data_IF_661162585009
#
_entry.id   IF_661162585009
#
_cell.length_a   1.000
_cell.length_b   1.000
_cell.length_c   1.000
_cell.angle_alpha   90.00
_cell.angle_beta   90.00
_cell.angle_gamma   90.00
#
_symmetry.space_group_name_H-M   'P 1'
#
loop_
_entity.id
_entity.type
_entity.pdbx_description
1 polymer ?
#
# COMPACT_ATOMS: atom_id res chain seq x y z
N UNK A 1 25.41 2.00 16.63
CA UNK A 1 24.40 1.15 15.75
C UNK A 1 23.77 2.36 16.16
N UNK A 2 22.93 3.20 14.46
CA UNK A 2 22.47 4.13 14.63
C UNK A 2 20.83 3.42 14.40
N UNK A 3 19.97 4.16 15.56
CA UNK A 3 18.67 3.33 15.32
C UNK A 3 18.16 4.02 14.26
N UNK A 4 17.45 3.23 13.11
CA UNK A 4 16.96 3.49 11.98
C UNK A 4 16.26 4.40 12.42
N UNK A 5 15.30 5.44 11.52
CA UNK A 5 14.22 6.45 11.34
C UNK A 5 13.11 5.62 11.27
N UNK A 6 12.34 5.60 12.34
CA UNK A 6 11.26 4.91 12.02
C UNK A 6 9.76 6.25 11.15
N UNK A 7 9.78 5.31 10.41
CA UNK A 7 8.63 6.15 9.40
C UNK A 7 7.33 6.19 9.75
N UNK A 8 6.97 7.69 9.55
CA UNK A 8 5.10 7.17 9.44
C UNK A 8 4.20 7.12 8.07
N UNK A 9 3.66 6.28 8.22
CA UNK A 9 3.10 6.23 6.85
C UNK A 9 1.46 6.44 7.13
N UNK A 10 0.57 7.51 5.81
CA UNK A 10 -0.63 7.73 5.87
C UNK A 10 -1.18 7.48 4.74
N UNK A 11 -2.33 6.99 4.51
CA UNK A 11 -3.33 6.43 3.45
C UNK A 11 -4.49 7.48 3.48
N UNK A 12 -4.55 8.47 2.10
CA UNK A 12 -5.58 9.15 1.92
C UNK A 12 -6.47 9.27 0.78
N UNK A 13 -7.68 9.70 0.63
CA UNK A 13 -8.05 9.72 -0.87
C UNK A 13 -8.50 11.21 -1.10
N UNK A 14 -7.73 12.39 -1.90
CA UNK A 14 -8.15 13.35 -2.09
C UNK A 14 -9.15 14.26 -3.38
N UNK A 15 -9.92 14.98 -2.95
CA UNK A 15 -10.23 15.53 -4.59
C UNK A 15 -8.97 16.29 -5.39
N UNK A 16 -9.06 15.79 -6.42
CA UNK A 16 -8.69 16.44 -7.28
C UNK A 16 -8.94 16.77 -8.77
N UNK A 17 -9.01 18.06 -9.35
CA UNK A 17 -10.32 18.56 -10.46
C UNK A 17 -11.03 17.77 -10.74
N UNK A 18 -11.78 17.48 -9.27
CA UNK A 18 -13.10 16.10 -9.86
C UNK A 18 -12.94 14.83 -9.70
N UNK A 19 -12.08 14.44 -9.48
CA UNK A 19 -11.73 13.33 -9.56
C UNK A 19 -11.17 12.47 -8.28
N UNK A 20 -11.09 11.61 -7.76
CA UNK A 20 -10.83 10.97 -5.98
C UNK A 20 -9.46 10.21 -6.74
N UNK A 21 -8.54 10.69 -5.86
CA UNK A 21 -7.13 10.28 -5.50
C UNK A 21 -6.69 9.77 -4.89
N UNK A 22 -6.37 8.47 -4.72
CA UNK A 22 -5.78 8.02 -3.59
C UNK A 22 -4.30 7.75 -3.38
N UNK A 23 -3.50 8.82 -1.94
CA UNK A 23 -2.31 8.52 -1.98
C UNK A 23 -1.63 8.07 -0.74
N UNK A 24 -0.31 7.30 -0.94
CA UNK A 24 0.84 7.12 -0.07
C UNK A 24 1.36 8.15 0.35
N UNK A 25 1.51 8.54 1.57
CA UNK A 25 2.37 9.48 2.16
C UNK A 25 3.02 8.65 3.12
N UNK A 26 4.44 8.58 3.16
CA UNK A 26 5.88 8.53 4.41
C UNK A 26 6.27 9.68 4.37
N UNK A 27 5.96 9.99 6.31
CA UNK A 27 6.66 11.58 6.60
C UNK A 27 5.96 12.61 5.92
N UNK A 28 4.98 12.64 5.41
CA UNK A 28 4.10 13.49 4.83
C UNK A 28 4.27 13.96 3.55
N UNK A 29 5.71 12.96 2.92
CA UNK A 29 5.52 13.27 1.42
C UNK A 29 5.22 12.02 0.41
N UNK A 30 4.46 12.36 -0.51
CA UNK A 30 3.78 11.38 -1.82
C UNK A 30 5.03 10.37 -2.45
N UNK A 31 4.29 8.65 -1.91
CA UNK A 31 5.59 8.05 -2.36
C UNK A 31 4.94 7.01 -3.90
N UNK A 32 3.46 7.53 -4.37
CA UNK A 32 2.65 6.95 -4.91
C UNK A 32 2.57 8.42 -6.51
N UNK A 33 3.42 9.38 -6.45
CA UNK A 33 3.41 11.08 -7.53
C UNK A 33 2.90 9.88 -8.61
N UNK A 34 1.87 10.40 -9.63
CA UNK A 34 1.48 10.01 -11.01
C UNK A 34 1.49 8.46 -11.28
N UNK A 35 1.36 7.68 -10.35
CA UNK A 35 1.66 5.57 -9.78
C UNK A 35 0.25 5.58 -9.19
N UNK A 36 -0.58 4.45 -9.49
CA UNK A 36 -1.65 3.62 -8.75
C UNK A 36 -1.08 2.67 -7.63
N UNK A 37 -2.18 3.11 -6.35
CA UNK A 37 -1.51 2.11 -5.39
C UNK A 37 -2.21 0.60 -6.27
N UNK A 38 -1.28 -0.76 -6.02
CA UNK A 38 -2.18 -1.39 -5.75
C UNK A 38 -2.86 -2.35 -4.07
N UNK A 39 -4.09 -1.97 -4.10
CA UNK A 39 -4.52 -2.47 -2.79
C UNK A 39 -4.13 -3.35 -1.80
N UNK A 40 -4.53 -4.90 -3.18
CA UNK A 40 -4.36 -6.19 -2.74
C UNK A 40 -2.85 -6.50 -2.43
N UNK A 41 -1.81 -5.73 -3.10
CA UNK A 41 -0.34 -5.89 -2.61
C UNK A 41 -0.06 -5.76 -1.39
N UNK A 42 -0.61 -4.22 -1.09
CA UNK A 42 -0.39 -2.75 -0.12
C UNK A 42 -0.77 -3.84 0.92
N UNK A 43 -1.92 -4.57 1.15
CA UNK A 43 -2.72 -5.53 2.39
C UNK A 43 -1.93 -6.98 2.41
N UNK A 44 -1.12 -7.43 1.17
CA UNK A 44 -0.75 -8.45 1.57
C UNK A 44 0.37 -8.24 2.19
N UNK A 45 1.16 -7.27 1.65
CA UNK A 45 2.58 -7.09 2.37
C UNK A 45 2.65 -6.36 3.98
N UNK A 46 1.79 -6.17 4.35
CA UNK A 46 1.40 -6.33 5.67
C UNK A 46 1.05 -7.03 6.83
N UNK A 47 0.88 -8.52 6.12
CA UNK A 47 1.28 -9.99 6.33
C UNK A 47 2.61 -10.41 6.60
N UNK A 48 2.74 -10.24 5.59
CA UNK A 48 4.43 -11.15 5.46
C UNK A 48 5.74 -10.65 4.45
N UNK A 49 6.77 -10.45 4.39
CA UNK A 49 7.60 -10.76 3.61
C UNK A 49 7.61 -10.67 2.46
N UNK A 50 8.11 -10.55 1.24
CA UNK A 50 7.70 -10.84 -0.14
C UNK A 50 8.59 -9.29 -0.64
N UNK A 51 7.69 -9.36 -2.11
CA UNK A 51 8.20 -8.57 -3.50
C UNK A 51 6.45 -8.57 -3.68
N UNK A 52 6.55 -7.09 -3.70
CA UNK A 52 5.41 -6.67 -3.86
C UNK A 52 5.20 -5.86 -4.85
N UNK A 53 4.00 -5.54 -5.95
CA UNK A 53 3.79 -4.63 -6.83
C UNK A 53 2.74 -3.75 -6.25
N UNK A 54 3.33 -2.96 -5.41
CA UNK A 54 2.14 -2.42 -4.57
C UNK A 54 2.19 -0.65 -5.35
N UNK A 55 2.97 -0.19 -6.84
CA UNK A 55 3.01 1.16 -7.19
C UNK A 55 3.29 -0.02 -8.27
N UNK A 56 1.94 0.80 -9.59
CA UNK A 56 1.18 0.07 -10.79
C UNK A 56 0.98 1.78 -11.67
N UNK A 57 0.70 0.69 -12.75
CA UNK A 57 0.08 2.04 -14.16
C UNK A 57 -1.42 1.88 -13.42
N UNK A 58 -2.57 2.95 -13.60
CA UNK A 58 -3.56 3.15 -13.83
C UNK A 58 -4.85 1.79 -14.06
N UNK A 59 -4.08 0.64 -14.95
CA UNK A 59 -4.40 -0.29 -15.12
C UNK A 59 -3.76 -1.74 -14.56
N UNK A 60 -3.52 -1.38 -13.34
CA UNK A 60 -3.01 -1.76 -12.67
C UNK A 60 -1.45 -3.11 -12.86
N UNK A 61 -1.27 -3.07 -14.45
CA UNK A 61 -0.28 -4.10 -14.75
C UNK A 61 1.07 -2.87 -14.44
N UNK A 62 1.95 -3.41 -13.97
CA UNK A 62 3.39 -2.44 -13.63
C UNK A 62 4.28 -2.43 -15.03
N UNK A 63 3.83 -3.24 -15.72
CA UNK A 63 4.77 -3.24 -17.09
C UNK A 63 4.52 -2.04 -17.42
N UNK A 64 3.56 -1.58 -17.65
CA UNK A 64 2.54 -0.69 -18.86
C UNK A 64 3.55 1.00 -18.25
N UNK A 65 4.48 0.68 -16.84
CA UNK A 65 5.19 1.79 -16.03
C UNK A 65 6.56 1.25 -16.42
N UNK A 66 7.03 0.19 -17.37
CA UNK A 66 8.33 -0.22 -16.84
C UNK A 66 8.79 -0.81 -15.73
N UNK A 67 7.69 -1.14 -14.87
CA UNK A 67 8.47 -1.66 -13.63
C UNK A 67 8.75 -3.24 -13.98
N UNK A 68 9.46 -3.76 -13.79
CA UNK A 68 9.84 -5.38 -14.06
C UNK A 68 9.84 -6.19 -12.75
N UNK A 69 9.36 -7.57 -12.84
CA UNK A 69 9.59 -8.49 -11.22
C UNK A 69 10.91 -8.38 -10.60
N UNK A 70 12.03 -7.83 -10.77
CA UNK A 70 13.24 -7.44 -10.00
C UNK A 70 12.86 -5.43 -9.30
N UNK A 71 11.62 -4.73 -9.85
CA UNK A 71 11.33 -3.77 -9.39
C UNK A 71 10.73 -3.58 -8.66
N UNK A 72 9.86 -4.86 -8.26
CA UNK A 72 9.11 -5.05 -7.02
C UNK A 72 9.76 -4.35 -5.56
N UNK A 73 8.58 -4.14 -5.01
CA UNK A 73 9.03 -3.32 -3.44
C UNK A 73 9.28 -4.72 -2.62
N UNK A 74 10.74 -4.73 -2.31
CA UNK A 74 10.88 -5.66 -1.15
C UNK A 74 10.51 -5.36 0.10
N UNK A 75 9.85 -6.15 0.57
CA UNK A 75 9.14 -6.09 1.87
C UNK A 75 9.91 -7.07 3.03
N UNK A 76 10.24 -6.45 3.90
CA UNK A 76 10.70 -7.16 5.15
C UNK A 76 10.77 -6.95 6.01
N UNK A 77 10.23 -8.05 7.26
CA UNK A 77 9.56 -7.81 8.70
C UNK A 77 10.44 -8.44 9.81
N UNK A 78 10.38 -7.69 11.03
CA UNK A 78 11.09 -7.94 12.14
C UNK A 78 9.66 -8.33 12.88
N UNK A 79 9.58 -8.29 14.56
CA UNK A 79 8.45 -8.70 15.09
C UNK A 79 7.88 -7.28 15.34
N UNK A 80 8.60 -6.34 15.43
CA UNK A 80 7.92 -5.13 15.66
C UNK A 80 7.92 -3.79 14.68
N UNK A 81 8.52 -4.35 13.29
CA UNK A 81 8.81 -3.39 11.93
C UNK A 81 8.61 -4.37 10.97
N UNK A 82 8.07 -3.27 10.01
CA UNK A 82 7.80 -3.71 8.30
C UNK A 82 8.79 -2.35 7.45
N UNK A 83 9.54 -3.10 6.88
CA UNK A 83 10.49 -2.44 6.11
C UNK A 83 10.63 -2.11 4.09
N UNK A 84 10.23 -1.26 3.93
CA UNK A 84 9.80 -1.44 2.41
C UNK A 84 11.16 -0.79 1.76
N UNK A 85 12.06 -1.70 0.76
CA UNK A 85 13.17 -1.20 0.01
C UNK A 85 12.41 -1.00 -1.43
N UNK A 86 12.87 0.27 -1.72
CA UNK A 86 12.20 0.66 -3.66
C UNK A 86 13.34 0.77 -4.48
N UNK A 87 13.33 0.44 -5.53
CA UNK A 87 14.29 0.60 -6.35
C UNK A 87 14.46 1.54 -7.68
N UNK A 88 12.73 1.01 -7.61
CA UNK A 88 11.99 1.82 -8.53
C UNK A 88 10.31 2.00 -8.40
N UNK A 89 10.16 2.82 -8.88
CA UNK A 89 10.74 3.94 -9.86
C UNK A 89 11.28 4.85 -8.87
N UNK A 90 12.79 5.38 -9.26
CA UNK A 90 13.64 5.97 -8.84
C UNK A 90 12.75 7.70 -8.10
N UNK A 91 13.21 7.73 -7.19
CA UNK A 91 14.84 7.56 -6.35
C UNK A 91 14.66 6.10 -5.67
N UNK A 92 15.74 5.23 -5.77
CA UNK A 92 15.95 4.74 -4.35
C UNK A 92 16.35 4.92 -2.88
N UNK A 93 14.97 4.15 -2.61
CA UNK A 93 14.29 4.70 -0.87
C UNK A 93 13.96 3.36 -0.16
N UNK A 94 14.28 4.02 0.90
CA UNK A 94 14.32 2.74 1.91
C UNK A 94 13.50 3.37 3.11
N UNK A 95 12.29 2.70 3.72
CA UNK A 95 11.36 3.39 5.05
C UNK A 95 11.16 2.15 5.73
N UNK A 96 11.25 2.42 6.87
CA UNK A 96 10.77 1.32 8.12
C UNK A 96 9.62 1.90 8.89
N UNK A 97 8.65 1.02 9.11
CA UNK A 97 7.35 1.39 9.79
C UNK A 97 7.41 0.82 10.89
N UNK A 98 6.84 1.32 12.28
CA UNK A 98 6.61 0.22 13.34
C UNK A 98 5.15 -0.63 12.58
N UNK A 99 5.20 -1.51 12.69
CA UNK A 99 4.12 -2.71 12.31
C UNK A 99 2.70 -2.09 12.41
N UNK A 100 2.20 -1.71 13.86
CA UNK A 100 0.92 -1.41 14.16
C UNK A 100 0.82 -0.42 13.70
N UNK A 101 1.20 1.05 13.70
CA UNK A 101 1.03 1.80 12.90
C UNK A 101 0.67 1.81 11.42
N UNK A 102 1.55 0.68 10.75
CA UNK A 102 1.39 0.23 9.58
C UNK A 102 -0.04 -0.46 9.08
N UNK A 103 -0.16 -1.08 9.75
CA UNK A 103 -1.61 -1.99 9.55
C UNK A 103 -2.44 -1.19 9.88
N UNK A 104 -2.61 -0.10 11.14
CA UNK A 104 -3.47 0.97 11.43
C UNK A 104 -4.21 1.35 10.79
N UNK A 105 -2.64 2.33 9.55
CA UNK A 105 -3.06 3.43 8.50
C UNK A 105 -3.80 2.49 7.86
N UNK A 106 -3.29 1.92 7.11
CA UNK A 106 -4.31 0.47 5.57
C UNK A 106 -5.95 0.28 6.52
N UNK A 107 -6.28 0.12 7.80
CA UNK A 107 -6.95 -0.08 8.00
C UNK A 107 -8.28 0.58 8.75
N UNK A 108 -7.51 2.03 8.95
CA UNK A 108 -8.03 3.52 8.64
C UNK A 108 -8.63 4.05 7.50
N UNK A 109 -8.08 3.87 6.60
CA UNK A 109 -8.28 4.07 5.14
C UNK A 109 -9.28 3.57 4.57
N UNK A 110 -9.23 2.05 4.87
CA UNK A 110 -10.53 1.21 4.39
C UNK A 110 -11.62 1.38 5.13
N UNK A 111 -11.56 1.94 6.41
CA UNK A 111 -12.78 1.78 7.34
C UNK A 111 -13.33 3.77 7.07
N UNK A 112 -12.64 4.64 6.37
CA UNK A 112 -12.90 5.58 5.32
C UNK A 112 -13.57 5.61 4.34
N UNK A 113 -13.35 4.90 3.74
CA UNK A 113 -13.84 4.88 2.35
C UNK A 113 -14.65 3.71 2.31
N UNK A 114 -15.01 2.70 3.00
CA UNK A 114 -16.01 1.97 3.71
C UNK A 114 -17.37 2.49 4.16
N UNK A 115 -17.01 3.53 5.37
CA UNK A 115 -18.07 4.34 5.96
C UNK A 115 -18.87 4.95 5.13
N UNK A 116 -18.25 6.17 3.94
CA UNK A 116 -19.32 6.45 3.23
C UNK A 116 -20.17 5.17 1.87
N UNK A 117 -20.79 5.14 2.18
CA UNK A 117 -22.41 4.78 1.80
C UNK A 117 -21.66 3.86 0.57
N UNK A 118 -21.15 2.83 -0.04
CA UNK A 118 -20.92 2.36 -1.30
C UNK A 118 -20.76 0.49 -1.21
N UNK A 119 -21.57 -0.02 -1.85
CA UNK A 119 -21.06 -1.22 -3.07
C UNK A 119 -19.82 -0.76 -3.79
N UNK A 120 -19.13 0.75 -3.74
CA UNK A 120 -18.47 0.76 -4.99
C UNK A 120 -17.34 0.87 -4.20
N UNK A 121 -16.88 0.78 -3.04
CA UNK A 121 -15.47 1.07 -2.51
C UNK A 121 -14.28 -0.10 -3.14
N UNK A 122 -14.94 -1.27 -3.86
CA UNK A 122 -14.16 -2.60 -4.10
C UNK A 122 -13.93 -2.09 -5.90
N UNK A 123 -15.06 -1.44 -6.12
CA UNK A 123 -14.65 -0.63 -7.63
C UNK A 123 -13.46 -0.06 -7.83
N UNK A 124 -12.63 0.72 -6.79
CA UNK A 124 -11.78 1.14 -7.00
C UNK A 124 -10.63 0.16 -7.13
N UNK A 125 -10.42 -0.93 -6.52
CA UNK A 125 -9.65 -1.69 -6.16
C UNK A 125 -9.60 -2.89 -7.81
N UNK A 126 -10.02 -1.88 -8.61
CA UNK A 126 -10.33 -2.20 -10.32
C UNK A 126 -8.49 -2.58 -10.49
N UNK A 127 -7.51 -3.80 -10.48
CA UNK A 127 -6.77 -4.19 -12.00
C UNK A 127 -6.60 -5.46 -11.77
N UNK A 128 -5.83 -5.91 -12.77
CA UNK A 128 -5.90 -7.17 -13.34
C UNK A 128 -5.18 -8.13 -12.24
N UNK A 129 -6.25 -9.47 -12.24
CA UNK A 129 -6.33 -10.59 -11.13
C UNK A 129 -6.70 -9.95 -9.66
N UNK A 130 -7.52 -8.67 -9.66
CA UNK A 130 -8.59 -8.99 -8.24
C UNK A 130 -9.31 -9.88 -7.51
N UNK A 131 -8.91 -10.61 -6.67
CA UNK A 131 -10.07 -11.54 -6.37
C UNK A 131 -10.64 -11.31 -5.00
N UNK A 132 -11.43 -10.45 -5.24
CA UNK A 132 -12.48 -10.09 -4.38
C UNK A 132 -12.63 -11.24 -2.73
N UNK A 133 -12.50 -12.30 -3.03
CA UNK A 133 -12.66 -13.40 -2.00
C UNK A 133 -11.12 -13.27 -1.11
N UNK A 134 -9.89 -13.20 -1.92
CA UNK A 134 -8.73 -13.20 -1.32
C UNK A 134 -8.65 -12.03 -0.66
N UNK A 135 -9.01 -10.88 -1.11
CA UNK A 135 -8.77 -9.44 -0.55
C UNK A 135 -9.37 -9.90 0.44
N UNK A 136 -10.84 -9.83 0.77
CA UNK A 136 -11.07 -9.92 1.61
C UNK A 136 -10.80 -10.62 2.87
N UNK A 137 -10.03 -11.95 2.63
CA UNK A 137 -9.89 -12.54 3.72
C UNK A 137 -8.70 -12.50 4.24
N UNK A 138 -7.70 -11.71 3.84
CA UNK A 138 -6.01 -10.92 3.88
C UNK A 138 -6.38 -10.10 4.29
N UNK A 139 -7.80 -9.13 4.14
CA UNK A 139 -7.88 -7.78 5.20
C UNK A 139 -8.58 -8.14 6.43
N UNK A 140 -9.18 -9.31 6.28
CA UNK A 140 -9.92 -9.51 7.74
C UNK A 140 -8.28 -10.54 8.28
N UNK A 141 -7.33 -10.68 8.10
CA UNK A 141 -6.52 -11.08 8.67
C UNK A 141 -5.79 -9.87 9.38
N UNK A 142 -5.28 -8.85 8.73
CA UNK A 142 -4.51 -7.77 8.63
C UNK A 142 -5.62 -7.19 10.71
N UNK A 143 -6.84 -7.02 9.94
CA UNK A 143 -7.70 -6.76 10.97
C UNK A 143 -7.51 -7.36 12.69
N UNK A 144 -6.94 -8.66 12.61
CA UNK A 144 -7.10 -9.33 13.46
C UNK A 144 -5.69 -8.86 14.28
N UNK A 145 -4.36 -8.34 13.63
CA UNK A 145 -3.70 -8.04 13.99
C UNK A 145 -3.39 -6.52 15.14
N UNK A 146 -4.61 -5.82 14.61
CA UNK A 146 -4.75 -4.80 15.08
C UNK A 146 -5.57 -4.84 16.62
N UNK A 147 -5.89 -6.18 17.32
CA UNK A 147 -6.91 -6.35 17.95
C UNK A 147 -6.05 -6.85 19.16
#
# INVERSE_FOLDING_TARGET
MTNAKINTIQLQAIQHKGETVEEILVDGEVVNSGLTIDFYSLVSSAQGWGDFFILTCSCGEASCIGLSEDDKIKVTHTDSTIKWHITEPKPERTFVFEKKQYISAILEFFNTINGTNSKNAYTLIGTFGYDEDRFNADFKKIKAFNL
#
